data_IF_070040755512
#
_entry.id   IF_070040755512
#
_cell.length_a   1.000
_cell.length_b   1.000
_cell.length_c   1.000
_cell.angle_alpha   90.00
_cell.angle_beta   90.00
_cell.angle_gamma   90.00
#
_symmetry.space_group_name_H-M   'P 1'
#
loop_
_entity.id
_entity.type
_entity.pdbx_description
1 polymer ?
#
# COMPACT_ATOMS: atom_id res chain seq x y z
N UNK A 1 3.12 49.27 -17.67
CA UNK A 1 2.52 47.59 -18.05
C UNK A 1 3.73 46.99 -18.24
N UNK A 2 5.50 47.35 -18.03
CA UNK A 2 6.30 46.70 -18.02
C UNK A 2 6.94 45.70 -16.42
N UNK A 3 6.05 45.84 -15.62
CA UNK A 3 6.82 45.11 -14.28
C UNK A 3 5.49 43.37 -14.42
N UNK A 4 4.71 42.84 -15.24
CA UNK A 4 4.35 41.65 -15.22
C UNK A 4 5.40 40.77 -15.81
N UNK A 5 6.03 41.35 -16.48
CA UNK A 5 7.46 40.16 -17.60
C UNK A 5 8.02 39.61 -16.18
N UNK A 6 8.45 39.63 -15.16
CA UNK A 6 9.98 38.88 -14.61
C UNK A 6 9.52 38.28 -13.95
N UNK A 7 8.16 37.20 -13.43
CA UNK A 7 8.33 36.59 -12.52
C UNK A 7 7.62 35.22 -12.62
N UNK A 8 8.08 35.02 -14.03
CA UNK A 8 7.93 33.78 -14.92
C UNK A 8 8.37 32.46 -14.02
N UNK A 9 9.62 32.40 -13.77
CA UNK A 9 10.33 31.15 -12.93
C UNK A 9 9.67 30.91 -11.41
N UNK A 10 9.05 31.79 -10.87
CA UNK A 10 8.62 31.43 -9.32
C UNK A 10 7.17 31.26 -9.41
N UNK A 11 6.48 31.46 -10.68
CA UNK A 11 4.90 30.93 -11.00
C UNK A 11 5.28 29.62 -11.62
N UNK A 12 6.10 29.38 -12.35
CA UNK A 12 6.25 27.71 -12.74
C UNK A 12 6.39 27.35 -11.49
N UNK A 13 7.53 27.28 -10.43
CA UNK A 13 7.82 27.03 -9.49
C UNK A 13 6.61 26.58 -8.61
N UNK A 14 6.03 27.56 -8.30
CA UNK A 14 4.96 27.47 -7.22
C UNK A 14 3.86 26.44 -7.62
N UNK A 15 3.41 26.47 -9.29
CA UNK A 15 2.36 25.59 -10.20
C UNK A 15 2.61 24.29 -9.73
N UNK A 16 4.43 23.85 -9.78
CA UNK A 16 4.93 22.60 -10.15
C UNK A 16 4.55 21.99 -8.43
N UNK A 17 5.10 22.80 -7.67
CA UNK A 17 4.91 22.72 -5.85
C UNK A 17 3.67 22.12 -5.44
N UNK A 18 2.74 23.11 -6.30
CA UNK A 18 1.09 22.96 -5.65
C UNK A 18 0.50 21.52 -6.19
N UNK A 19 0.94 21.18 -7.23
CA UNK A 19 0.76 19.79 -8.05
C UNK A 19 1.33 18.68 -7.17
N UNK A 20 2.48 18.93 -6.94
CA UNK A 20 3.67 18.02 -6.11
C UNK A 20 2.82 17.94 -4.46
N UNK A 21 2.76 18.78 -4.10
CA UNK A 21 2.03 18.77 -2.89
C UNK A 21 0.56 18.71 -2.82
N UNK A 22 -0.37 18.69 -3.40
CA UNK A 22 -1.80 18.14 -3.75
C UNK A 22 -1.25 16.63 -3.84
N UNK A 23 -0.61 16.16 -4.76
CA UNK A 23 -0.34 14.67 -4.82
C UNK A 23 0.16 13.88 -3.68
N UNK A 24 0.99 14.30 -3.12
CA UNK A 24 1.39 13.85 -1.73
C UNK A 24 0.31 13.73 -0.41
N UNK A 25 -0.26 14.51 -0.56
CA UNK A 25 -1.87 14.64 0.70
C UNK A 25 -2.55 14.03 0.02
N UNK A 26 -2.87 13.65 -1.22
CA UNK A 26 -3.89 12.63 -1.94
C UNK A 26 -3.53 11.41 -1.49
N UNK A 27 -1.97 11.00 -2.06
CA UNK A 27 -1.52 9.68 -1.84
C UNK A 27 -1.63 9.29 -0.20
N UNK A 28 -0.91 10.39 0.48
CA UNK A 28 -0.96 9.95 2.29
C UNK A 28 -2.12 9.89 2.46
N UNK A 29 -2.88 10.55 2.21
CA UNK A 29 -4.19 10.47 3.09
C UNK A 29 -4.83 9.55 2.42
N UNK A 30 -4.66 8.65 1.43
CA UNK A 30 -5.03 7.35 0.47
C UNK A 30 -4.81 6.16 1.01
N UNK A 31 -3.17 6.45 1.44
CA UNK A 31 -2.88 5.19 2.00
C UNK A 31 -2.88 5.00 3.78
N UNK A 32 -3.18 6.22 4.29
CA UNK A 32 -3.23 6.47 5.41
C UNK A 32 -4.25 5.50 5.76
N UNK A 33 -5.65 5.63 5.22
CA UNK A 33 -6.69 4.63 4.85
C UNK A 33 -6.70 3.31 4.35
N UNK A 34 -5.73 2.95 3.20
CA UNK A 34 -5.61 2.26 3.02
C UNK A 34 -4.69 0.72 3.94
N UNK A 35 -3.60 1.46 4.40
CA UNK A 35 -2.74 0.65 5.19
C UNK A 35 -2.57 1.13 6.80
N UNK A 36 -2.26 2.10 7.10
CA UNK A 36 -2.05 2.89 8.13
C UNK A 36 -3.43 3.03 9.87
N UNK A 37 -4.63 3.01 8.91
CA UNK A 37 -5.58 3.19 10.56
C UNK A 37 -5.83 2.44 11.52
N UNK A 38 -5.35 1.39 11.09
CA UNK A 38 -5.67 -0.15 11.97
C UNK A 38 -4.84 0.19 13.79
N UNK A 39 -3.63 0.82 13.47
CA UNK A 39 -2.64 1.10 14.58
C UNK A 39 -2.35 2.51 14.87
N UNK A 40 -2.20 2.77 16.40
CA UNK A 40 -1.92 4.02 16.98
C UNK A 40 -1.07 4.75 16.51
N UNK A 41 -0.74 5.76 15.77
CA UNK A 41 0.56 6.59 15.19
C UNK A 41 0.93 6.46 13.69
N UNK A 42 0.35 5.05 13.81
CA UNK A 42 1.21 4.53 12.43
C UNK A 42 1.01 5.21 11.03
N UNK A 43 -0.49 6.02 11.56
CA UNK A 43 -1.21 7.09 10.29
C UNK A 43 -0.69 8.21 9.78
N UNK A 44 0.55 8.60 11.08
CA UNK A 44 1.12 10.04 11.06
C UNK A 44 2.33 9.55 9.93
N UNK A 45 3.04 8.45 9.64
CA UNK A 45 4.23 7.90 8.67
C UNK A 45 3.32 8.63 7.47
N UNK A 46 2.20 8.28 6.58
CA UNK A 46 1.73 8.31 5.30
C UNK A 46 1.53 10.02 5.11
N UNK A 47 0.91 10.67 6.36
CA UNK A 47 0.97 11.94 6.18
C UNK A 47 2.50 12.82 6.46
N UNK A 48 3.59 12.16 6.54
CA UNK A 48 5.33 13.36 6.71
C UNK A 48 5.35 13.64 5.40
N UNK A 49 5.10 12.85 4.19
CA UNK A 49 5.82 13.40 2.84
C UNK A 49 4.80 14.60 2.54
N UNK A 50 3.56 14.54 2.64
CA UNK A 50 2.73 15.56 2.54
C UNK A 50 2.69 17.13 3.28
N UNK A 51 2.99 16.96 4.43
CA UNK A 51 3.76 18.10 5.46
C UNK A 51 4.72 18.68 4.95
N UNK A 52 5.72 17.80 5.01
CA UNK A 52 6.76 18.34 4.42
C UNK A 52 7.07 18.70 3.24
N UNK A 53 6.30 18.54 2.02
CA UNK A 53 6.17 19.66 0.78
C UNK A 53 5.38 20.72 1.18
N UNK A 54 3.91 20.72 1.58
CA UNK A 54 3.37 21.67 1.82
C UNK A 54 4.64 22.72 2.34
N UNK A 55 5.33 22.33 3.39
CA UNK A 55 6.25 23.35 4.50
C UNK A 55 7.02 23.89 3.54
N UNK A 56 7.88 22.99 2.68
CA UNK A 56 8.93 23.36 1.52
C UNK A 56 8.13 24.43 0.57
N UNK A 57 6.87 24.43 0.10
CA UNK A 57 6.21 25.23 -1.05
C UNK A 57 6.22 26.57 0.28
N UNK A 58 5.74 26.65 1.67
CA UNK A 58 5.43 27.35 2.17
C UNK A 58 6.57 28.84 2.14
N UNK A 59 7.97 28.05 2.69
CA UNK A 59 8.96 28.38 2.86
C UNK A 59 9.70 28.99 1.68
N UNK A 60 9.62 28.11 0.96
CA UNK A 60 9.97 28.88 -0.71
C UNK A 60 9.10 30.34 -1.37
N UNK A 61 7.99 29.54 -1.04
CA UNK A 61 7.14 31.00 -1.29
C UNK A 61 7.70 32.62 -0.46
N UNK A 62 7.32 32.44 0.93
CA UNK A 62 8.23 33.33 1.90
C UNK A 62 9.54 33.70 1.80
N UNK A 63 10.52 32.41 1.64
CA UNK A 63 11.91 32.96 1.68
C UNK A 63 12.20 32.07 -0.05
N UNK A 64 12.16 32.87 -1.16
CA UNK A 64 12.54 31.92 -2.08
C UNK A 64 13.89 31.46 -2.16
N UNK A 65 15.04 32.20 -1.45
CA UNK A 65 16.51 31.85 -1.89
C UNK A 65 16.77 30.50 -0.56
N UNK A 66 15.84 30.39 0.12
CA UNK A 66 15.90 29.77 1.36
C UNK A 66 15.48 28.55 1.01
N UNK A 67 14.41 28.79 0.41
CA UNK A 67 13.40 27.55 0.44
C UNK A 67 13.87 26.44 -0.96
N UNK A 68 14.34 27.42 -2.10
CA UNK A 68 14.93 27.02 -3.07
C UNK A 68 15.57 25.96 -2.83
N UNK A 69 17.04 26.57 -2.19
CA UNK A 69 18.43 25.97 -1.91
C UNK A 69 18.04 24.57 -1.17
N UNK A 70 16.77 24.63 -0.41
CA UNK A 70 16.53 23.79 0.64
C UNK A 70 15.62 22.46 -0.22
N UNK A 71 14.81 22.87 -1.20
CA UNK A 71 14.30 21.79 -1.99
C UNK A 71 15.51 20.85 -2.89
N UNK A 72 16.61 21.95 -4.08
CA UNK A 72 17.69 21.50 -4.16
C UNK A 72 18.33 20.33 -3.47
N UNK A 73 18.53 20.99 -1.89
CA UNK A 73 19.47 19.69 -1.54
C UNK A 73 18.63 18.82 -0.83
N UNK A 74 17.35 19.02 -0.76
CA UNK A 74 16.59 17.97 -0.13
C UNK A 74 16.51 16.95 -1.83
N UNK A 75 16.22 16.90 -3.15
CA UNK A 75 16.30 16.64 -3.87
C UNK A 75 17.77 15.47 -4.65
N UNK A 76 18.93 16.13 -4.24
CA UNK A 76 19.74 15.60 -4.49
C UNK A 76 20.09 14.71 -3.74
N UNK A 77 19.85 14.88 -1.90
CA UNK A 77 20.20 14.01 -0.66
C UNK A 77 18.97 12.37 -1.27
N UNK A 78 17.79 12.87 -1.17
CA UNK A 78 16.77 11.90 -2.28
C UNK A 78 17.49 10.94 -3.38
N UNK A 79 17.93 12.04 -3.78
CA UNK A 79 18.70 11.17 -5.05
C UNK A 79 19.70 10.16 -4.80
N UNK A 80 20.71 10.28 -3.86
CA UNK A 80 21.74 9.85 -3.27
C UNK A 80 20.95 8.62 -2.89
N UNK A 81 20.36 8.88 -2.23
CA UNK A 81 19.38 7.70 -1.25
C UNK A 81 18.83 6.71 -2.38
N UNK A 82 17.87 7.33 -2.93
CA UNK A 82 17.58 6.09 -4.11
C UNK A 82 18.63 5.30 -4.44
N UNK A 83 19.07 6.06 -5.40
CA UNK A 83 20.00 5.16 -5.99
C UNK A 83 21.33 4.20 -5.28
N UNK A 84 21.85 4.80 -4.29
CA UNK A 84 22.12 3.80 -3.04
C UNK A 84 21.80 2.49 -2.84
N UNK A 85 20.14 3.46 -2.93
CA UNK A 85 19.43 1.75 -2.16
C UNK A 85 19.21 0.66 -3.53
N UNK A 86 18.93 1.18 -4.79
CA UNK A 86 18.66 0.41 -6.06
C UNK A 86 20.57 -0.44 -6.04
N UNK A 87 21.46 0.01 -5.80
CA UNK A 87 23.22 -0.44 -5.72
C UNK A 87 23.27 -1.79 -5.53
N UNK A 88 22.32 -1.80 -4.30
CA UNK A 88 22.24 -2.25 -2.60
C UNK A 88 21.53 -3.78 -3.33
N UNK A 89 20.78 -3.42 -4.24
CA UNK A 89 19.43 -4.60 -4.63
C UNK A 89 20.08 -5.45 -6.07
N UNK A 90 21.33 -4.79 -6.21
CA UNK A 90 21.82 -5.48 -7.41
C UNK A 90 22.36 -4.38 -8.22
N UNK A 91 22.72 -4.79 -9.30
CA UNK A 91 23.26 -3.67 -10.84
C UNK A 91 22.08 -3.45 -11.15
N UNK A 92 21.98 -1.87 -11.25
CA UNK A 92 21.06 -1.21 -11.89
C UNK A 92 21.20 -1.15 -13.17
N UNK A 93 19.96 -0.89 -13.58
CA UNK A 93 19.48 -0.79 -15.08
C UNK A 93 18.89 0.99 -15.51
N UNK A 94 19.52 1.24 -16.55
CA UNK A 94 19.39 1.89 -17.45
C UNK A 94 17.89 2.57 -17.23
N UNK A 95 16.60 1.72 -17.27
CA UNK A 95 15.59 1.87 -16.95
C UNK A 95 15.22 2.00 -15.39
N UNK A 96 16.09 1.01 -14.39
CA UNK A 96 15.08 1.81 -12.97
C UNK A 96 16.11 3.48 -13.21
N UNK A 97 17.27 3.68 -13.73
CA UNK A 97 17.88 5.20 -13.55
C UNK A 97 16.15 5.85 -14.25
N UNK A 98 16.42 5.81 -15.47
CA UNK A 98 15.24 6.60 -16.22
C UNK A 98 14.11 7.02 -15.48
N UNK A 99 13.94 5.90 -14.88
CA UNK A 99 12.55 5.47 -13.80
C UNK A 99 12.25 7.07 -13.03
N UNK A 100 13.36 6.63 -12.49
CA UNK A 100 13.45 7.56 -11.07
C UNK A 100 13.80 9.50 -11.30
N UNK A 101 14.32 9.70 -12.66
CA UNK A 101 14.29 11.11 -12.81
C UNK A 101 13.71 11.70 -13.01
N UNK A 102 12.32 11.79 -13.29
CA UNK A 102 11.22 12.73 -13.51
C UNK A 102 10.86 12.59 -11.88
N UNK A 103 11.18 11.91 -10.69
CA UNK A 103 11.10 12.27 -9.21
C UNK A 103 12.29 13.38 -9.07
N UNK A 104 13.60 12.83 -9.35
CA UNK A 104 14.46 13.38 -8.79
C UNK A 104 15.27 15.14 -9.21
N UNK A 105 15.02 14.67 -10.46
CA UNK A 105 15.49 16.55 -11.17
C UNK A 105 13.93 17.11 -11.39
N UNK A 106 12.67 16.91 -10.99
CA UNK A 106 11.85 17.72 -11.24
C UNK A 106 11.71 18.56 -9.49
N UNK A 107 12.24 18.03 -8.28
CA UNK A 107 12.58 18.70 -7.37
C UNK A 107 13.90 19.74 -7.27
N UNK A 108 14.77 19.23 -8.22
CA UNK A 108 16.03 19.89 -8.35
C UNK A 108 15.94 21.11 -9.28
N UNK A 109 15.40 20.80 -10.48
CA UNK A 109 14.48 21.97 -11.05
C UNK A 109 14.06 22.86 -10.92
N UNK A 110 12.68 22.92 -9.63
CA UNK A 110 11.94 23.35 -8.60
C UNK A 110 13.12 24.31 -8.01
N UNK A 111 13.62 23.80 -7.40
CA UNK A 111 14.12 24.48 -6.18
C UNK A 111 15.22 25.86 -6.82
N UNK A 112 15.59 25.78 -8.19
CA UNK A 112 16.58 26.08 -9.14
C UNK A 112 15.43 27.23 -9.25
N UNK A 113 14.07 27.07 -9.56
CA UNK A 113 13.75 28.17 -10.81
C UNK A 113 12.86 29.15 -9.19
N UNK A 114 12.88 28.68 -7.90
CA UNK A 114 12.64 29.14 -6.82
C UNK A 114 14.28 29.98 -5.94
N UNK A 115 15.48 29.42 -6.17
CA UNK A 115 16.39 30.08 -6.22
C UNK A 115 16.75 31.63 -7.04
N UNK A 116 16.32 31.17 -8.68
CA UNK A 116 16.41 31.89 -10.02
C UNK A 116 15.58 33.26 -9.48
N UNK A 117 14.21 32.66 -9.33
CA UNK A 117 13.42 33.79 -8.69
C UNK A 117 13.98 34.56 -7.13
N UNK A 118 14.48 34.15 -6.36
CA UNK A 118 14.91 34.91 -5.07
C UNK A 118 16.20 36.00 -5.37
N UNK A 119 16.78 35.51 -6.76
CA UNK A 119 17.99 36.56 -7.15
C UNK A 119 17.26 37.88 -7.68
N UNK A 120 16.22 37.82 -8.17
CA UNK A 120 15.28 38.35 -9.15
C UNK A 120 14.42 39.13 -8.28
N UNK A 121 14.31 38.99 -6.89
CA UNK A 121 13.61 40.28 -5.93
C UNK A 121 14.63 40.92 -5.55
N UNK A 122 14.42 42.01 -6.39
CA UNK A 122 15.24 43.13 -5.56
C UNK A 122 15.09 43.95 -5.02
N UNK A 123 13.39 44.04 -4.48
CA UNK A 123 13.20 45.75 -3.95
C UNK A 123 11.99 44.79 -2.38
N UNK A 124 12.36 45.35 -1.73
CA UNK A 124 10.90 44.85 -0.58
C UNK A 124 9.98 45.75 -0.61
N UNK A 125 8.66 44.30 -0.95
CA UNK A 125 7.12 45.27 -1.77
C UNK A 125 6.97 46.16 -1.01
N UNK A 126 6.08 46.85 -1.77
CA UNK A 126 5.46 48.49 -1.44
C UNK A 126 4.50 48.16 -0.64
N UNK A 127 4.51 48.57 0.47
CA UNK A 127 3.53 49.09 1.84
C UNK A 127 2.13 48.55 1.91
N UNK A 128 1.52 49.07 0.24
CA UNK A 128 0.51 49.16 0.16
C UNK A 128 -0.31 48.32 0.19
N UNK A 129 0.24 46.67 -0.45
CA UNK A 129 -0.91 45.65 -1.08
C UNK A 129 -1.33 45.52 0.18
N UNK A 130 -3.06 45.11 -0.15
CA UNK A 130 -3.43 44.33 0.81
C UNK A 130 -2.94 43.05 1.13
N UNK A 131 -3.04 42.49 2.50
CA UNK A 131 -2.18 40.90 3.18
C UNK A 131 -2.73 39.80 2.44
N UNK A 132 -3.73 39.94 1.98
CA UNK A 132 -4.47 38.79 0.95
C UNK A 132 -3.92 38.61 0.04
N UNK A 133 -3.68 39.71 -0.40
CA UNK A 133 -2.95 39.48 -1.68
C UNK A 133 -1.40 39.82 -2.04
N UNK A 134 -0.70 39.53 -0.77
CA UNK A 134 0.48 39.20 -0.34
C UNK A 134 0.64 38.04 -0.54
N UNK A 135 -0.31 37.31 0.53
CA UNK A 135 0.47 35.88 0.95
C UNK A 135 -1.05 35.46 0.16
N UNK A 136 -1.73 35.37 -1.22
CA UNK A 136 -2.33 34.74 -1.72
C UNK A 136 -1.89 33.32 -2.03
N UNK A 137 -0.71 32.89 -2.80
CA UNK A 137 0.20 32.01 -3.29
C UNK A 137 0.21 31.22 -2.08
N UNK A 138 0.42 31.64 -0.54
CA UNK A 138 0.76 30.91 0.60
C UNK A 138 -0.78 30.49 1.00
N UNK A 139 -1.95 31.06 0.86
CA UNK A 139 -3.06 30.99 1.34
C UNK A 139 -3.31 29.62 0.02
N UNK A 140 -3.00 30.09 -1.52
CA UNK A 140 -3.72 28.75 -1.91
C UNK A 140 -2.44 27.60 -1.54
N UNK A 141 -1.19 27.66 -1.76
CA UNK A 141 -0.18 26.22 -1.53
C UNK A 141 -0.99 25.64 -0.46
N UNK A 142 -1.43 25.88 0.98
CA UNK A 142 -1.48 25.74 2.03
C UNK A 142 -3.58 24.99 1.98
N UNK A 143 -4.54 25.68 1.10
CA UNK A 143 -5.68 25.44 1.07
C UNK A 143 -5.93 24.04 0.22
N UNK A 144 -5.22 24.24 -0.87
CA UNK A 144 -5.30 23.33 -1.64
C UNK A 144 -5.29 21.76 -1.75
N UNK A 145 -4.22 21.97 -1.10
CA UNK A 145 -4.18 20.05 -0.07
C UNK A 145 -4.83 20.08 0.65
N UNK A 146 -4.89 20.79 1.56
CA UNK A 146 -6.06 20.85 2.82
C UNK A 146 -7.20 20.25 2.29
N UNK A 147 -7.75 20.83 1.54
CA UNK A 147 -9.23 20.73 0.54
C UNK A 147 -9.55 19.08 0.14
N UNK A 148 -7.98 19.01 -0.59
CA UNK A 148 -8.23 17.58 -0.88
C UNK A 148 -8.19 16.27 -0.08
N UNK A 149 -6.88 16.84 0.97
CA UNK A 149 -6.87 16.30 2.23
C UNK A 149 -8.25 15.70 2.96
N UNK A 150 -9.21 16.77 2.98
CA UNK A 150 -10.67 16.39 4.27
C UNK A 150 -11.17 15.86 3.01
N UNK A 151 -11.74 16.23 1.80
CA UNK A 151 -12.12 15.44 0.89
C UNK A 151 -11.61 13.79 0.60
N UNK A 152 -10.70 13.29 0.69
CA UNK A 152 -10.14 12.19 0.33
C UNK A 152 -10.46 11.71 1.84
N UNK A 153 -10.29 12.23 2.85
CA UNK A 153 -10.29 11.67 4.33
C UNK A 153 -12.13 11.37 4.85
N UNK A 154 -12.63 12.71 4.27
CA UNK A 154 -14.19 12.19 4.22
C UNK A 154 -14.88 11.02 3.61
N UNK A 155 -14.40 10.79 2.34
CA UNK A 155 -14.63 9.74 1.49
C UNK A 155 -14.36 8.16 2.27
N UNK A 156 -13.07 8.18 2.27
CA UNK A 156 -12.35 6.95 3.01
C UNK A 156 -12.43 6.62 3.82
N UNK A 157 -12.74 7.87 5.21
CA UNK A 157 -13.22 7.73 6.23
C UNK A 157 -14.54 7.09 6.48
N UNK A 158 -15.53 7.83 5.78
CA UNK A 158 -17.32 7.37 5.63
C UNK A 158 -16.81 5.40 4.92
N UNK A 159 -15.95 5.16 4.05
CA UNK A 159 -16.14 3.66 3.82
C UNK A 159 -15.86 3.03 4.55
N UNK A 160 -14.62 3.47 5.72
CA UNK A 160 -13.58 2.51 6.63
C UNK A 160 -14.68 2.42 7.68
N UNK A 161 -15.91 3.51 8.26
CA UNK A 161 -16.64 3.53 9.39
C UNK A 161 -17.82 2.94 9.51
N UNK A 162 -18.19 2.66 7.83
CA UNK A 162 -19.05 1.90 7.50
C UNK A 162 -18.85 0.36 6.70
N UNK A 163 -17.56 -0.48 7.26
CA UNK A 163 -17.49 -1.33 7.33
C UNK A 163 -17.69 -2.51 8.01
N UNK A 164 -18.69 -3.56 7.27
CA UNK A 164 -19.33 -4.44 8.10
C UNK A 164 -18.59 -5.19 8.84
N UNK A 165 -18.54 -5.33 10.23
CA UNK A 165 -17.64 -6.39 11.32
C UNK A 165 -18.65 -6.78 11.74
N UNK A 166 -18.76 -8.31 12.32
CA UNK A 166 -19.87 -9.26 13.10
C UNK A 166 -18.81 -9.04 13.70
N UNK A 167 -17.75 -8.86 14.37
CA UNK A 167 -16.84 -9.81 15.71
C UNK A 167 -16.08 -10.84 15.62
N UNK A 168 -16.92 -11.81 14.71
CA UNK A 168 -16.55 -13.44 14.92
C UNK A 168 -14.71 -13.36 14.30
N UNK A 169 -14.29 -13.99 15.34
CA UNK A 169 -12.90 -14.74 14.84
C UNK A 169 -12.75 -16.03 14.87
N UNK A 170 -13.51 -16.95 14.32
CA UNK A 170 -13.60 -17.92 15.04
C UNK A 170 -13.54 -19.06 13.70
N UNK A 171 -13.58 -20.75 13.45
CA UNK A 171 -13.80 -20.80 12.33
C UNK A 171 -15.45 -20.64 11.49
N UNK A 172 -15.43 -20.44 10.61
CA UNK A 172 -16.46 -20.38 10.23
C UNK A 172 -16.90 -20.66 8.84
N UNK A 173 -18.39 -21.54 8.21
CA UNK A 173 -18.53 -21.52 7.01
C UNK A 173 -18.94 -20.36 6.09
N UNK A 174 -18.37 -20.08 5.41
CA UNK A 174 -18.53 -19.24 4.66
C UNK A 174 -19.35 -19.67 2.75
N UNK A 175 -20.55 -18.82 2.51
CA UNK A 175 -20.83 -19.17 1.36
C UNK A 175 -20.37 -18.29 0.63
N UNK A 176 -19.68 -18.72 -0.72
CA UNK A 176 -19.37 -17.61 -1.67
C UNK A 176 -19.63 -18.11 -3.23
N UNK A 177 -19.67 -17.28 -4.25
CA UNK A 177 -20.23 -17.60 -5.45
C UNK A 177 -20.17 -19.24 -5.95
N UNK A 178 -21.16 -19.41 -5.79
CA UNK A 178 -21.33 -21.18 -6.13
C UNK A 178 -20.43 -22.46 -5.50
N UNK A 179 -20.12 -21.83 -4.21
CA UNK A 179 -18.99 -22.85 -3.53
C UNK A 179 -19.19 -22.34 -1.82
N UNK A 180 -19.15 -23.32 -1.00
CA UNK A 180 -18.70 -23.45 0.16
C UNK A 180 -18.02 -24.02 1.02
N UNK A 181 -17.38 -22.68 1.80
CA UNK A 181 -15.54 -23.79 2.40
C UNK A 181 -15.77 -23.02 3.81
N UNK A 182 -15.25 -24.07 4.51
CA UNK A 182 -14.70 -23.91 6.13
C UNK A 182 -13.56 -22.80 6.26
N UNK A 183 -13.33 -21.79 6.89
CA UNK A 183 -12.59 -20.88 7.15
C UNK A 183 -11.87 -20.99 8.66
N UNK A 184 -10.59 -21.20 8.45
CA UNK A 184 -10.16 -21.06 9.94
C UNK A 184 -10.34 -19.95 10.64
N UNK A 185 -10.70 -20.47 11.83
CA UNK A 185 -10.23 -19.34 13.45
C UNK A 185 -9.76 -18.52 13.34
N UNK A 186 -9.49 -17.86 14.30
CA UNK A 186 -8.15 -17.21 14.73
C UNK A 186 -6.78 -17.90 15.35
N UNK A 187 -5.63 -18.07 14.51
CA UNK A 187 -4.84 -18.76 15.32
C UNK A 187 -3.75 -19.20 13.96
N UNK A 188 -2.55 -19.98 13.73
CA UNK A 188 -1.93 -20.40 12.57
C UNK A 188 -2.63 -20.62 11.12
N UNK A 189 -3.81 -20.84 11.46
CA UNK A 189 -4.29 -20.98 10.35
C UNK A 189 -5.19 -19.60 9.49
N UNK A 190 -5.16 -19.08 10.41
CA UNK A 190 -5.67 -17.39 9.81
C UNK A 190 -4.58 -16.48 10.19
N UNK A 191 -3.92 -15.82 9.62
CA UNK A 191 -2.33 -14.97 10.08
C UNK A 191 -2.60 -13.74 9.74
N UNK A 192 -2.88 -13.16 10.53
CA UNK A 192 -2.73 -11.54 10.71
C UNK A 192 -1.26 -11.28 11.38
N UNK A 193 -1.00 -10.11 10.53
CA UNK A 193 0.48 -10.00 10.48
C UNK A 193 0.87 -9.77 12.20
N UNK A 194 -0.07 -9.32 12.65
CA UNK A 194 0.67 -9.12 14.38
C UNK A 194 1.37 -10.73 15.01
N UNK A 195 1.18 -11.62 13.99
CA UNK A 195 1.80 -12.79 14.52
C UNK A 195 3.80 -13.02 13.18
N UNK A 196 4.07 -12.24 12.72
CA UNK A 196 5.10 -11.56 11.86
C UNK A 196 4.94 -11.77 10.77
N UNK A 197 5.69 -11.44 9.90
CA UNK A 197 5.64 -11.79 8.24
C UNK A 197 6.03 -12.95 7.29
N UNK A 198 5.51 -13.64 7.11
CA UNK A 198 5.75 -14.61 6.29
C UNK A 198 5.62 -14.68 4.51
N UNK A 199 6.40 -15.13 4.12
CA UNK A 199 6.65 -15.07 2.72
C UNK A 199 6.01 -16.74 2.14
N UNK A 200 5.27 -16.59 1.10
CA UNK A 200 4.82 -17.74 0.35
C UNK A 200 6.12 -19.31 0.31
N UNK A 201 7.14 -18.87 0.29
CA UNK A 201 8.18 -20.32 0.35
C UNK A 201 8.20 -20.25 1.81
N UNK A 202 8.19 -20.01 2.89
CA UNK A 202 8.22 -19.78 4.08
C UNK A 202 7.02 -20.91 4.25
N UNK A 203 5.76 -20.34 4.11
CA UNK A 203 4.28 -21.33 4.19
C UNK A 203 4.51 -22.41 3.06
N UNK A 204 5.33 -22.82 2.54
CA UNK A 204 5.25 -23.67 1.46
C UNK A 204 6.10 -24.73 2.04
N UNK A 205 7.59 -24.32 2.26
CA UNK A 205 8.73 -25.12 2.97
C UNK A 205 8.51 -25.50 4.57
N UNK A 206 7.37 -25.33 5.38
CA UNK A 206 7.17 -25.30 6.69
C UNK A 206 8.00 -26.85 6.73
N UNK A 207 7.42 -27.94 6.56
CA UNK A 207 7.63 -29.13 6.95
C UNK A 207 8.89 -29.87 6.44
N UNK A 208 10.09 -28.71 5.07
CA UNK A 208 10.87 -29.24 4.77
C UNK A 208 11.97 -28.71 5.87
N UNK A 209 12.97 -30.00 6.07
CA UNK A 209 13.72 -30.18 7.28
C UNK A 209 14.42 -29.02 7.29
N UNK A 210 15.10 -28.19 8.02
CA UNK A 210 14.42 -28.58 9.51
C UNK A 210 13.04 -27.87 9.52
N UNK A 211 12.28 -28.78 10.00
CA UNK A 211 10.64 -28.55 10.62
C UNK A 211 10.92 -27.06 10.71
N UNK A 212 9.68 -26.31 10.41
CA UNK A 212 9.77 -24.93 10.69
C UNK A 212 9.97 -23.59 9.63
N UNK A 213 9.67 -22.59 10.32
CA UNK A 213 10.17 -21.67 9.73
C UNK A 213 11.59 -20.78 9.43
N UNK A 214 12.41 -21.74 9.93
CA UNK A 214 13.69 -21.97 9.85
C UNK A 214 14.28 -21.65 8.17
N UNK A 215 15.07 -20.54 8.28
CA UNK A 215 15.81 -20.39 7.31
C UNK A 215 16.22 -21.73 6.42
N UNK A 216 15.84 -22.12 4.79
CA UNK A 216 15.52 -23.20 3.97
C UNK A 216 16.62 -23.20 3.12
N UNK A 217 17.49 -23.25 2.20
CA UNK A 217 18.66 -23.64 1.56
C UNK A 217 17.55 -23.15 0.01
N UNK A 218 16.65 -23.46 -0.56
CA UNK A 218 15.91 -23.24 -1.47
C UNK A 218 15.87 -21.73 -1.65
N UNK A 219 15.70 -21.38 -2.86
CA UNK A 219 15.45 -19.92 -3.17
C UNK A 219 13.72 -19.58 -3.38
N UNK A 220 13.66 -20.70 -4.35
CA UNK A 220 12.01 -20.54 -3.97
C UNK A 220 11.08 -21.99 -4.10
N UNK A 221 10.01 -22.39 -3.75
CA UNK A 221 9.72 -23.25 -3.64
C UNK A 221 8.88 -23.63 -4.50
N UNK A 222 8.89 -25.15 -5.58
CA UNK A 222 8.04 -25.55 -6.10
C UNK A 222 6.32 -25.82 -5.70
N UNK A 223 5.56 -25.90 -6.84
CA UNK A 223 4.29 -26.61 -6.33
C UNK A 223 4.47 -28.35 -5.61
N UNK A 224 5.10 -28.60 -5.84
CA UNK A 224 5.27 -30.02 -5.23
C UNK A 224 5.90 -30.46 -3.86
N UNK A 225 6.70 -29.03 -4.05
CA UNK A 225 7.33 -28.74 -2.61
C UNK A 225 5.93 -28.22 -1.42
N UNK A 226 5.35 -26.94 -2.16
CA UNK A 226 3.86 -26.87 -1.54
C UNK A 226 3.08 -27.52 -1.21
N UNK A 227 2.43 -28.90 -2.39
CA UNK A 227 2.17 -29.77 -2.06
C UNK A 227 2.22 -30.64 -1.08
N UNK A 228 3.78 -30.96 -0.48
CA UNK A 228 4.22 -31.82 -0.20
C UNK A 228 4.73 -31.48 1.88
N UNK A 229 4.95 -30.07 1.62
CA UNK A 229 5.80 -29.66 2.82
C UNK A 229 4.74 -28.38 3.38
N UNK A 230 3.91 -27.88 2.99
CA UNK A 230 3.04 -26.52 3.62
C UNK A 230 2.65 -26.60 4.71
N UNK A 231 2.72 -25.98 5.51
CA UNK A 231 2.15 -25.20 6.72
C UNK A 231 1.06 -25.79 7.36
N UNK A 232 -0.14 -25.78 6.63
CA UNK A 232 -1.21 -26.11 6.77
C UNK A 232 -1.46 -27.72 6.77
N UNK A 233 -0.56 -28.83 6.29
CA UNK A 233 -0.57 -30.04 6.63
C UNK A 233 -0.23 -29.98 7.82
N UNK A 234 -0.12 -29.55 8.55
CA UNK A 234 0.85 -29.44 10.12
C UNK A 234 -0.36 -28.60 11.48
N UNK A 235 -1.46 -28.05 10.68
CA UNK A 235 -2.80 -27.87 11.49
C UNK A 235 -3.67 -28.97 12.07
N UNK A 236 -3.62 -28.36 13.45
CA UNK A 236 -4.73 -29.50 14.26
C UNK A 236 -6.30 -28.92 13.77
N UNK A 237 -7.55 -30.02 14.00
CA UNK A 237 -8.64 -30.22 13.28
C UNK A 237 -9.03 -28.69 13.29
N UNK A 238 -9.08 -27.79 14.64
CA UNK A 238 -9.50 -26.21 14.93
C UNK A 238 -8.50 -25.27 13.93
N UNK A 239 -7.12 -25.20 13.21
CA UNK A 239 -6.70 -24.71 12.56
C UNK A 239 -5.90 -23.32 13.68
N UNK A 240 -6.18 -23.74 14.94
CA UNK A 240 -5.74 -22.77 16.14
C UNK A 240 -3.85 -22.96 16.47
N UNK A 241 -3.54 -24.40 15.96
CA UNK A 241 -2.39 -25.05 16.44
C UNK A 241 -1.41 -25.54 15.43
N UNK A 242 0.08 -25.23 15.20
CA UNK A 242 0.77 -25.83 14.56
C UNK A 242 0.93 -26.68 15.18
N UNK A 243 1.15 -28.42 14.87
CA UNK A 243 1.57 -29.40 15.56
C UNK A 243 2.78 -30.23 14.66
N UNK A 244 3.44 -30.98 15.39
CA UNK A 244 4.65 -31.76 14.54
C UNK A 244 4.17 -33.04 13.79
N UNK A 245 3.05 -32.93 13.76
CA UNK A 245 2.09 -33.98 12.96
C UNK A 245 1.06 -33.45 11.81
N UNK A 246 1.04 -34.40 10.53
CA UNK A 246 0.67 -33.69 9.40
C UNK A 246 -1.05 -34.78 9.58
N UNK A 247 -1.61 -33.49 9.71
CA UNK A 247 -3.49 -34.13 9.97
C UNK A 247 -4.17 -33.95 8.45
N UNK A 248 -3.51 -32.59 7.46
CA UNK A 248 -4.15 -32.60 6.52
C UNK A 248 -5.86 -32.43 6.14
N UNK A 249 -6.15 -31.29 7.34
CA UNK A 249 -7.64 -31.33 7.58
C UNK A 249 -8.03 -29.59 6.70
N UNK A 250 -6.60 -28.80 6.77
CA UNK A 250 -6.69 -27.63 6.43
C UNK A 250 -5.75 -27.84 5.12
N UNK A 251 -6.03 -26.59 4.05
CA UNK A 251 -5.37 -25.72 2.94
C UNK A 251 -5.51 -24.65 2.38
N UNK A 252 -4.20 -24.05 1.90
CA UNK A 252 -4.22 -22.87 1.28
C UNK A 252 -5.95 -22.32 0.31
N UNK A 253 -6.35 -21.80 0.50
CA UNK A 253 -7.52 -21.41 -0.60
C UNK A 253 -6.53 -21.31 -2.37
N UNK A 254 -7.30 -21.48 -3.53
CA UNK A 254 -6.95 -21.09 -4.53
C UNK A 254 -7.35 -19.56 -5.05
N UNK A 255 -6.92 -19.43 -5.61
CA UNK A 255 -7.27 -17.61 -6.68
C UNK A 255 -8.95 -17.32 -6.39
N UNK A 256 -8.95 -19.12 -7.33
CA UNK A 256 -11.01 -18.78 -7.64
C UNK A 256 -11.39 -18.60 -6.84
N UNK A 257 -11.34 -19.73 -5.90
CA UNK A 257 -12.36 -19.61 -4.27
C UNK A 257 -11.87 -18.20 -3.41
N UNK A 258 -11.24 -17.87 -3.84
CA UNK A 258 -10.57 -16.50 -3.15
C UNK A 258 -11.65 -15.31 -3.69
N UNK A 259 -11.32 -15.21 -4.88
CA UNK A 259 -12.61 -14.58 -5.82
C UNK A 259 -14.08 -14.46 -5.34
N UNK A 260 -14.49 -15.85 -5.48
CA UNK A 260 -16.03 -16.44 -4.75
C UNK A 260 -16.04 -15.94 -3.53
N UNK A 261 -15.32 -15.45 -2.87
CA UNK A 261 -15.80 -15.73 -1.25
C UNK A 261 -15.46 -14.25 -0.89
N UNK A 262 -15.45 -12.97 -1.63
CA UNK A 262 -15.38 -12.10 -1.39
C UNK A 262 -16.96 -11.32 -0.85
N UNK A 263 -16.84 -10.71 0.25
CA UNK A 263 -17.56 -9.83 0.73
C UNK A 263 -17.89 -8.32 -0.04
N UNK A 264 -19.32 -7.88 0.41
CA UNK A 264 -19.36 -6.79 0.82
C UNK A 264 -21.26 -6.40 1.62
N UNK A 265 -21.24 -5.60 2.39
CA UNK A 265 -22.35 -5.22 3.53
C UNK A 265 -23.08 -5.90 3.94
N UNK A 266 -22.42 -7.46 4.45
CA UNK A 266 -22.69 -8.38 4.37
C UNK A 266 -23.22 -9.31 3.49
N UNK A 267 -23.27 -9.48 2.08
CA UNK A 267 -23.43 -9.91 0.82
C UNK A 267 -22.33 -10.47 0.43
N UNK A 268 -22.42 -12.14 -0.09
CA UNK A 268 -21.50 -12.18 -1.20
C UNK A 268 -21.61 -11.65 -2.42
N UNK A 269 -20.55 -10.83 -2.64
CA UNK A 269 -20.61 -10.21 -3.86
C UNK A 269 -19.23 -11.21 -4.89
N UNK A 270 -18.58 -12.04 -4.53
CA UNK A 270 -17.60 -12.78 -5.45
C UNK A 270 -18.55 -13.10 -6.99
N UNK A 271 -17.29 -13.27 -7.47
CA UNK A 271 -17.13 -14.28 -8.52
C UNK A 271 -16.31 -14.82 -9.28
N UNK A 272 -16.54 -16.34 -9.98
CA UNK A 272 -15.43 -16.94 -10.75
C UNK A 272 -13.90 -15.72 -11.31
N UNK A 273 -13.16 -16.34 -11.13
CA UNK A 273 -11.91 -15.85 -11.59
C UNK A 273 -11.56 -15.79 -13.25
N UNK A 274 -11.37 -14.96 -13.83
CA UNK A 274 -11.29 -14.66 -15.17
C UNK A 274 -9.77 -15.45 -16.07
N UNK A 275 -8.87 -15.78 -14.94
CA UNK A 275 -7.55 -16.13 -15.16
C UNK A 275 -6.54 -15.02 -15.80
N UNK A 276 -7.11 -13.92 -15.44
CA UNK A 276 -6.54 -12.98 -15.28
C UNK A 276 -6.10 -12.23 -13.92
N UNK A 277 -4.91 -11.28 -14.20
CA UNK A 277 -4.50 -10.26 -13.13
C UNK A 277 -5.77 -8.62 -12.81
N UNK A 278 -5.62 -8.09 -11.98
CA UNK A 278 -6.47 -7.00 -11.85
C UNK A 278 -7.77 -7.09 -11.56
N UNK A 279 -8.67 -5.88 -11.33
CA UNK A 279 -9.74 -6.10 -10.73
C UNK A 279 -10.99 -7.18 -11.85
N UNK A 280 -11.71 -8.08 -10.66
CA UNK A 280 -12.48 -8.94 -11.37
C UNK A 280 -13.81 -8.59 -11.55
N UNK A 281 -14.58 -9.41 -12.53
CA UNK A 281 -16.20 -8.81 -12.53
C UNK A 281 -16.96 -8.82 -11.22
N UNK A 282 -17.05 -8.65 -10.24
CA UNK A 282 -17.68 -8.43 -9.66
C UNK A 282 -18.77 -7.21 -9.48
N UNK A 283 -20.07 -7.59 -9.18
CA UNK A 283 -21.35 -6.67 -9.14
C UNK A 283 -21.46 -5.82 -8.27
N UNK A 284 -20.51 -5.86 -7.21
CA UNK A 284 -20.73 -4.74 -6.37
C UNK A 284 -19.10 -4.48 -6.20
N UNK A 285 -18.36 -3.59 -5.54
CA UNK A 285 -16.95 -3.96 -5.21
C UNK A 285 -16.56 -3.94 -3.80
N UNK A 286 -15.71 -5.53 -3.40
CA UNK A 286 -15.69 -5.92 -2.21
C UNK A 286 -15.10 -4.68 -1.55
N UNK A 287 -15.23 -5.03 -0.17
CA UNK A 287 -14.27 -4.22 0.67
C UNK A 287 -14.08 -5.49 1.89
N UNK A 288 -12.78 -5.27 2.62
CA UNK A 288 -12.37 -5.61 3.81
C UNK A 288 -13.07 -6.08 4.89
N UNK A 289 -14.41 -6.46 4.60
CA UNK A 289 -15.47 -6.96 5.44
C UNK A 289 -15.35 -8.61 6.27
N UNK A 290 -16.33 -8.87 6.88
CA UNK A 290 -16.60 -9.90 7.86
C UNK A 290 -17.93 -10.41 6.59
N UNK A 291 -17.58 -11.86 6.58
CA UNK A 291 -16.71 -12.97 7.18
C UNK A 291 -15.49 -13.22 6.82
N UNK A 292 -14.88 -12.95 5.32
CA UNK A 292 -13.34 -12.72 4.61
C UNK A 292 -12.65 -12.45 5.87
N UNK A 293 -12.51 -11.32 5.93
CA UNK A 293 -11.37 -10.20 6.21
C UNK A 293 -11.78 -9.68 7.78
N UNK A 294 -10.78 -9.57 8.59
CA UNK A 294 -10.84 -8.66 9.64
C UNK A 294 -10.77 -7.29 9.40
N UNK A 295 -11.82 -6.23 9.70
CA UNK A 295 -11.72 -5.24 9.12
C UNK A 295 -10.59 -4.29 10.26
N UNK A 296 -9.96 -4.85 11.25
CA UNK A 296 -9.66 -4.15 12.11
C UNK A 296 -7.70 -4.29 12.25
N UNK A 297 -7.72 -5.36 11.40
CA UNK A 297 -6.48 -5.68 11.53
C UNK A 297 -5.58 -5.32 10.10
N UNK A 298 -4.23 -5.65 10.17
CA UNK A 298 -3.33 -4.58 9.18
C UNK A 298 -3.47 -5.35 7.74
N UNK A 299 -3.94 -6.66 7.46
CA UNK A 299 -3.82 -7.49 6.22
C UNK A 299 -4.64 -6.84 5.71
N UNK A 300 -4.35 -6.31 4.58
CA UNK A 300 -4.71 -6.07 2.67
C UNK A 300 -4.81 -7.15 1.59
N UNK A 301 -4.21 -7.92 1.79
CA UNK A 301 -3.74 -9.08 0.70
C UNK A 301 -4.13 -10.19 1.29
N UNK A 302 -4.48 -11.49 0.64
CA UNK A 302 -4.47 -12.85 0.77
C UNK A 302 -3.70 -13.51 -0.23
N UNK A 303 -3.28 -14.04 0.12
CA UNK A 303 -1.97 -15.77 -0.42
C UNK A 303 -3.34 -17.03 -1.09
N UNK A 304 -2.58 -17.17 -2.13
CA UNK A 304 -3.57 -18.29 -2.56
C UNK A 304 -2.22 -19.47 -3.27
N UNK A 305 -3.17 -21.07 -3.33
CA UNK A 305 -2.35 -21.47 -3.64
C UNK A 305 -1.67 -22.20 -4.47
N UNK A 306 -2.22 -21.20 -5.92
CA UNK A 306 -2.15 -21.00 -7.13
C UNK A 306 -1.08 -20.39 -7.45
N UNK A 307 -0.10 -21.17 -8.36
CA UNK A 307 0.92 -20.64 -9.18
C UNK A 307 0.72 -19.55 -10.04
N UNK A 308 1.57 -18.75 -10.46
CA UNK A 308 1.51 -17.93 -11.80
C UNK A 308 2.64 -18.34 -12.55
N UNK A 309 4.05 -19.03 -11.82
CA UNK A 309 5.21 -19.26 -12.33
C UNK A 309 6.34 -20.00 -11.11
N UNK A 310 7.21 -20.19 -11.48
CA UNK A 310 8.22 -20.63 -10.96
C UNK A 310 8.87 -20.22 -9.18
N UNK A 311 8.43 -18.08 -9.76
CA UNK A 311 8.69 -17.40 -8.85
C UNK A 311 7.61 -16.52 -8.52
N UNK A 312 6.71 -16.98 -9.08
CA UNK A 312 5.36 -15.85 -9.07
C UNK A 312 4.47 -16.84 -8.40
N UNK A 313 3.00 -16.53 -7.54
CA UNK A 313 2.04 -16.71 -7.03
C UNK A 313 1.07 -15.48 -6.76
N UNK A 314 -0.47 -16.30 -7.20
CA UNK A 314 -1.42 -15.11 -7.39
C UNK A 314 -1.50 -14.44 -5.69
N UNK A 315 -2.02 -13.20 -5.43
CA UNK A 315 -2.75 -13.20 -4.75
C UNK A 315 -3.59 -12.54 -4.70
N UNK A 316 -4.70 -11.90 -3.64
CA UNK A 316 -6.21 -10.92 -3.77
C UNK A 316 -6.07 -10.30 -2.35
N UNK A 317 -6.49 -8.78 -3.41
CA UNK A 317 -6.76 -7.51 -2.71
C UNK A 317 -8.24 -7.85 -1.82
N UNK A 318 -8.66 -7.03 -0.52
CA UNK A 318 -9.43 -6.64 -0.25
C UNK A 318 -11.10 -6.52 -0.81
N UNK A 319 -10.11 -5.43 -2.28
CA UNK A 319 -10.48 -4.82 -3.26
C UNK A 319 -11.30 -6.08 -4.34
N UNK A 320 -10.81 -6.91 -4.51
CA UNK A 320 -10.96 -7.75 -5.46
C UNK A 320 -10.08 -8.30 -6.49
N UNK A 321 -8.69 -7.13 -6.07
CA UNK A 321 -7.57 -7.63 -7.39
C UNK A 321 -7.12 -8.57 -7.14
N UNK A 322 -6.69 -9.20 -7.92
CA UNK A 322 -5.71 -10.20 -8.23
C UNK A 322 -4.21 -9.67 -8.68
N UNK A 323 -3.78 -10.41 -8.11
CA UNK A 323 -2.00 -9.47 -8.50
C UNK A 323 -0.78 -10.86 -8.17
N UNK A 324 0.01 -10.90 -9.15
CA UNK A 324 0.73 -11.99 -9.17
C UNK A 324 2.24 -11.39 -8.12
N UNK A 325 2.69 -12.17 -7.47
CA UNK A 325 3.47 -11.70 -6.49
C UNK A 325 4.59 -12.49 -6.03
N UNK A 326 6.14 -11.89 -5.91
CA UNK A 326 7.07 -12.60 -5.93
C UNK A 326 6.70 -13.55 -4.40
N UNK A 327 7.08 -15.34 -4.15
CA UNK A 327 7.13 -16.26 -3.48
C UNK A 327 7.77 -15.93 -2.06
N UNK A 328 8.75 -15.28 -2.48
CA UNK A 328 9.84 -14.37 -1.23
C UNK A 328 9.46 -13.50 -0.69
N UNK A 329 8.23 -12.28 -1.13
CA UNK A 329 7.90 -11.44 -0.72
C UNK A 329 7.62 -11.55 0.51
N UNK A 330 7.96 -11.18 2.09
CA UNK A 330 7.20 -10.86 3.17
C UNK A 330 6.47 -9.63 3.84
N UNK A 331 5.24 -9.19 2.94
CA UNK A 331 5.14 -7.60 3.71
C UNK A 331 3.64 -8.16 4.60
N UNK A 332 4.03 -7.24 5.67
CA UNK A 332 3.00 -6.74 6.87
C UNK A 332 1.57 -6.77 6.59
N UNK A 333 0.98 -6.31 5.27
CA UNK A 333 -0.05 -6.02 4.65
C UNK A 333 -0.51 -7.50 3.85
N UNK A 334 0.16 -8.61 4.07
CA UNK A 334 0.03 -9.38 3.60
C UNK A 334 -0.28 -10.75 4.30
N UNK A 335 -0.92 -11.49 4.24
CA UNK A 335 -1.56 -13.15 5.03
C UNK A 335 -2.28 -13.86 4.18
N UNK A 336 -3.21 -14.56 5.21
CA UNK A 336 -3.62 -16.23 4.25
C UNK A 336 -4.92 -16.74 5.67
N UNK A 337 -5.46 -17.12 4.88
CA UNK A 337 -6.74 -17.84 5.91
C UNK A 337 -6.94 -19.38 5.18
N UNK A 338 -6.46 -20.35 5.69
CA UNK A 338 -6.56 -21.13 5.54
C UNK A 338 -8.10 -21.75 5.38
N UNK A 339 -8.44 -22.86 4.41
CA UNK A 339 -10.02 -23.50 4.10
C UNK A 339 -9.90 -24.98 4.17
N UNK A 340 -10.97 -25.50 4.63
CA UNK A 340 -11.36 -27.00 4.05
C UNK A 340 -12.86 -27.18 3.60
N UNK A 341 -13.24 -28.40 3.06
CA UNK A 341 -14.34 -28.50 2.21
C UNK A 341 -15.26 -28.30 3.08
N UNK A 342 -16.48 -27.80 3.74
CA UNK A 342 -17.43 -27.92 4.50
C UNK A 342 -18.33 -29.31 3.26
N UNK A 343 -18.87 -29.90 3.87
CA UNK A 343 -20.14 -30.59 3.49
C UNK A 343 -21.25 -30.28 4.80
N UNK A 344 -21.76 -29.38 4.30
CA UNK A 344 -23.34 -29.37 5.14
C UNK A 344 -23.69 -30.54 5.68
N UNK A 345 -23.87 -30.44 7.37
CA UNK A 345 -24.38 -32.16 7.29
C UNK A 345 -25.58 -32.72 7.22
#
# INVERSE_FOLDING_TARGET
MKRIRSRTPGNIAFILMLLISSLWTFWGVSEMFHEGWYRPFEWIFFLIPSLISVSLTVVSLLFPKIGGSLIVLSGMIFSVFIFSRMTQRGTPTVSDFLSWIPVTLLFILIGVLFVIEGFRIREPLEREVRWYKRYSKVIIAILIPLVIGITVGVVSGYRYFNRYDDGYRGERIVEGYEITLIWAGEGPGWHKSSTGNLSWNEVALYGKEPIGFERKRETYASYEDFKRYNMFRYLNYDGTKLTDKVYDFWRLPTIDELTRSMYKDNECVGCPWNGKEGIQNYKKPPDKETPLWAPDEPVIYYMSSTEADEREYYSISYRGMVIKRDKSEALGSLGFRAVRTGKKP
#
